data_IF_171864217947
#
_entry.id   IF_171864217947
#
_cell.length_a   1.000
_cell.length_b   1.000
_cell.length_c   1.000
_cell.angle_alpha   90.00
_cell.angle_beta   90.00
_cell.angle_gamma   90.00
#
_symmetry.space_group_name_H-M   'P 1'
#
loop_
_entity.id
_entity.type
_entity.pdbx_description
1 polymer ?
#
# COMPACT_ATOMS: atom_id res chain seq x y z
N UNK A 1 47.84 -18.05 16.50
CA UNK A 1 48.64 -17.37 15.50
C UNK A 1 47.84 -18.23 14.18
N UNK A 2 47.73 -17.38 13.01
CA UNK A 2 47.34 -17.15 12.13
C UNK A 2 46.54 -18.77 11.36
N UNK A 3 45.03 -18.64 11.22
CA UNK A 3 44.82 -19.04 9.90
C UNK A 3 43.59 -18.03 9.77
N UNK A 4 43.99 -16.44 8.72
CA UNK A 4 42.44 -15.89 8.79
C UNK A 4 43.13 -15.06 7.38
N UNK A 5 43.46 -15.38 6.17
CA UNK A 5 44.65 -14.66 5.09
C UNK A 5 44.21 -15.20 3.56
N UNK A 6 43.71 -16.44 3.22
CA UNK A 6 43.36 -17.01 2.37
C UNK A 6 42.68 -17.01 0.88
N UNK A 7 41.73 -16.02 1.61
CA UNK A 7 40.54 -15.70 0.80
C UNK A 7 39.98 -14.81 -0.20
N UNK A 8 41.23 -13.92 -0.05
CA UNK A 8 41.25 -12.78 -1.28
C UNK A 8 41.91 -12.81 -2.11
N UNK A 9 42.42 -13.74 -2.83
CA UNK A 9 43.64 -13.91 -4.06
C UNK A 9 42.98 -14.22 -5.29
N UNK A 10 41.40 -15.00 -5.11
CA UNK A 10 40.73 -16.14 -6.24
C UNK A 10 39.98 -15.25 -7.50
N UNK A 11 40.08 -13.78 -7.51
CA UNK A 11 39.40 -13.17 -8.90
C UNK A 11 40.38 -12.41 -9.33
N UNK A 12 41.72 -12.75 -9.96
CA UNK A 12 42.69 -12.29 -10.65
C UNK A 12 42.79 -13.02 -12.01
N UNK A 13 42.43 -14.29 -12.44
CA UNK A 13 42.01 -14.55 -13.50
C UNK A 13 41.07 -15.39 -14.34
N UNK A 14 41.04 -14.84 -15.48
CA UNK A 14 39.72 -14.93 -16.62
C UNK A 14 38.72 -13.92 -16.61
N UNK A 15 39.55 -12.80 -16.77
CA UNK A 15 38.32 -11.80 -17.38
C UNK A 15 37.76 -11.83 -18.65
N UNK A 16 36.84 -12.57 -18.72
CA UNK A 16 36.51 -12.99 -20.04
C UNK A 16 35.94 -11.53 -20.97
N UNK A 17 36.02 -11.78 -22.38
CA UNK A 17 35.63 -9.99 -22.82
C UNK A 17 34.49 -9.46 -22.99
N UNK A 18 33.51 -10.03 -22.10
CA UNK A 18 32.26 -9.88 -21.81
C UNK A 18 31.64 -9.64 -20.25
N UNK A 19 33.01 -9.49 -19.49
CA UNK A 19 33.00 -9.42 -17.94
C UNK A 19 32.51 -7.64 -17.94
N UNK A 20 31.13 -7.54 -17.29
CA UNK A 20 30.56 -6.82 -16.98
C UNK A 20 30.96 -6.19 -15.36
N UNK A 21 31.95 -5.21 -15.04
CA UNK A 21 32.09 -5.23 -13.73
C UNK A 21 30.89 -4.59 -12.55
N UNK A 22 30.94 -5.14 -11.88
CA UNK A 22 30.00 -5.23 -10.67
C UNK A 22 29.48 -3.41 -10.49
N UNK A 23 28.22 -2.96 -10.76
CA UNK A 23 27.96 -1.71 -10.79
C UNK A 23 27.76 -0.91 -9.40
N UNK A 24 28.56 -1.95 -8.24
CA UNK A 24 28.68 -1.24 -6.77
C UNK A 24 29.77 -0.43 -6.61
N UNK A 25 29.43 0.85 -6.13
CA UNK A 25 30.96 1.87 -5.63
C UNK A 25 29.96 2.49 -3.89
N UNK A 26 31.38 2.02 -3.11
CA UNK A 26 31.01 2.51 -2.17
C UNK A 26 30.47 3.66 -1.83
N UNK A 27 30.91 4.86 -2.87
CA UNK A 27 31.10 6.36 -2.39
C UNK A 27 29.83 6.57 -2.83
N UNK A 28 28.97 6.13 -3.49
CA UNK A 28 27.32 6.15 -3.66
C UNK A 28 26.64 6.11 -2.30
N UNK A 29 26.95 5.44 -1.59
CA UNK A 29 26.34 4.62 -0.05
C UNK A 29 26.75 5.59 0.85
N UNK A 30 27.97 5.96 0.55
CA UNK A 30 28.26 7.07 1.12
C UNK A 30 27.73 8.70 1.39
N UNK A 31 27.42 8.68 -0.08
CA UNK A 31 27.03 10.61 -0.27
C UNK A 31 25.80 10.39 -0.13
N UNK A 32 24.94 8.66 -0.04
CA UNK A 32 23.52 8.84 0.23
C UNK A 32 23.25 9.12 2.03
N UNK A 33 24.39 8.42 2.59
CA UNK A 33 24.68 8.44 3.90
C UNK A 33 25.01 10.05 4.18
N UNK A 34 25.65 10.81 3.78
CA UNK A 34 25.82 12.39 3.66
C UNK A 34 24.49 13.07 3.53
N UNK A 35 23.48 12.86 2.43
CA UNK A 35 22.43 13.71 2.23
C UNK A 35 21.49 13.50 3.33
N UNK A 36 21.35 11.79 3.89
CA UNK A 36 20.29 11.66 4.71
C UNK A 36 20.97 12.78 6.45
N UNK A 37 22.26 12.71 6.53
CA UNK A 37 22.59 13.11 7.63
C UNK A 37 22.31 14.91 7.89
N UNK A 38 23.26 15.09 7.04
CA UNK A 38 23.68 17.00 6.53
C UNK A 38 23.03 17.51 5.68
N UNK A 39 21.99 16.91 4.64
CA UNK A 39 20.88 17.72 4.06
C UNK A 39 22.01 17.56 2.53
N UNK A 40 21.45 18.74 1.71
CA UNK A 40 21.78 19.11 0.49
C UNK A 40 23.33 19.30 0.85
N UNK A 41 24.04 20.09 1.30
CA UNK A 41 24.88 20.81 1.71
C UNK A 41 25.99 19.81 1.87
N UNK A 42 25.97 18.94 2.43
CA UNK A 42 26.36 17.97 3.11
C UNK A 42 26.72 17.22 1.86
N UNK A 43 25.90 16.58 1.22
CA UNK A 43 26.24 15.82 0.21
C UNK A 43 26.79 16.57 -1.10
N UNK A 44 26.83 17.70 -1.14
CA UNK A 44 27.31 18.13 -2.34
C UNK A 44 29.19 18.82 -1.85
N UNK A 45 29.03 18.96 -0.78
CA UNK A 45 30.47 18.98 -0.07
C UNK A 45 31.39 17.76 0.05
N UNK A 46 30.23 16.46 0.21
CA UNK A 46 31.05 15.51 0.14
C UNK A 46 31.53 15.12 -1.01
N UNK A 47 31.15 15.27 -2.35
CA UNK A 47 31.21 15.40 -3.68
C UNK A 47 32.34 16.11 -4.51
N UNK A 48 32.56 17.06 -3.81
CA UNK A 48 33.00 18.15 -3.90
C UNK A 48 35.24 17.67 -3.54
N UNK A 49 34.53 17.11 -2.11
CA UNK A 49 35.61 16.45 -1.41
C UNK A 49 36.43 15.30 -2.30
N UNK A 50 35.47 14.29 -2.67
CA UNK A 50 36.14 13.17 -3.05
C UNK A 50 36.22 13.34 -4.66
N UNK A 51 35.84 14.32 -4.94
CA UNK A 51 35.81 14.74 -6.74
C UNK A 51 35.05 13.84 -7.44
N UNK A 52 34.01 13.65 -7.01
CA UNK A 52 32.68 12.70 -7.52
C UNK A 52 31.37 13.32 -8.08
N UNK A 53 31.70 12.86 -9.21
CA UNK A 53 29.76 13.44 -10.05
C UNK A 53 28.91 13.86 -9.12
N UNK A 54 27.99 14.23 -9.15
CA UNK A 54 26.37 14.22 -8.85
C UNK A 54 25.81 13.84 -9.75
N UNK A 55 24.66 12.19 -9.02
CA UNK A 55 24.33 11.47 -9.71
C UNK A 55 22.87 11.05 -9.14
N UNK A 56 22.41 12.25 -8.47
CA UNK A 56 21.24 11.86 -7.86
C UNK A 56 20.25 13.20 -8.66
N UNK A 57 19.44 13.14 -9.23
CA UNK A 57 18.12 13.99 -9.64
C UNK A 57 17.54 14.66 -8.48
N UNK A 58 17.42 16.50 -8.77
CA UNK A 58 16.90 17.45 -7.61
C UNK A 58 16.04 16.60 -6.57
N UNK A 59 14.55 16.07 -7.82
CA UNK A 59 13.76 15.03 -7.27
C UNK A 59 13.82 14.27 -6.62
N UNK A 60 14.50 13.34 -6.62
CA UNK A 60 15.55 12.25 -5.99
C UNK A 60 15.65 12.72 -4.45
N UNK A 61 16.26 13.64 -4.94
CA UNK A 61 17.11 14.78 -3.45
C UNK A 61 15.96 15.21 -2.69
N UNK A 62 15.37 15.68 -3.19
CA UNK A 62 14.07 15.75 -2.70
C UNK A 62 13.16 14.74 -1.91
N UNK A 63 12.79 14.08 -3.16
CA UNK A 63 12.06 12.75 -2.50
C UNK A 63 12.79 11.83 -1.12
N UNK A 64 14.28 11.89 -1.42
CA UNK A 64 14.84 10.81 -0.19
C UNK A 64 14.78 12.34 0.98
N UNK A 65 15.20 13.59 0.68
CA UNK A 65 14.89 14.34 2.13
C UNK A 65 13.38 14.25 3.08
N UNK A 66 12.48 14.16 1.92
CA UNK A 66 10.41 14.43 2.63
C UNK A 66 10.40 13.12 2.96
N UNK A 67 11.50 12.14 2.49
CA UNK A 67 10.58 10.48 2.85
C UNK A 67 11.59 9.89 4.08
N UNK A 68 13.02 10.66 4.69
CA UNK A 68 13.32 9.80 5.47
C UNK A 68 12.93 9.90 6.96
N UNK A 69 12.64 8.84 7.06
CA UNK A 69 12.26 8.38 8.63
C UNK A 69 13.52 8.00 9.44
N UNK A 70 13.97 9.24 10.16
CA UNK A 70 15.12 8.51 11.60
C UNK A 70 14.64 8.19 12.63
N UNK A 71 14.85 6.75 13.43
CA UNK A 71 14.83 6.47 14.16
C UNK A 71 15.25 6.84 15.61
N UNK A 72 14.01 7.73 16.35
CA UNK A 72 14.46 8.37 17.77
C UNK A 72 15.31 7.64 18.30
N UNK A 73 16.23 8.27 18.83
CA UNK A 73 17.75 8.43 19.60
C UNK A 73 17.59 7.59 21.05
N UNK A 74 15.67 6.99 21.04
CA UNK A 74 15.72 6.77 22.42
C UNK A 74 14.83 5.68 22.93
N UNK A 75 15.30 4.71 21.78
CA UNK A 75 14.72 3.30 22.13
C UNK A 75 16.18 2.61 22.18
N UNK A 76 16.50 2.74 24.20
CA UNK A 76 16.83 1.98 24.97
C UNK A 76 16.26 0.45 24.27
N UNK A 77 16.97 -0.37 24.16
CA UNK A 77 16.44 -1.71 23.89
C UNK A 77 16.56 -1.96 25.19
N UNK A 78 15.87 -2.20 26.50
CA UNK A 78 15.93 -2.42 27.30
C UNK A 78 16.40 -3.79 27.71
N UNK A 79 17.42 -4.36 27.70
CA UNK A 79 18.18 -5.19 27.97
C UNK A 79 17.99 -6.03 29.16
N UNK A 80 16.69 -6.32 29.46
CA UNK A 80 16.40 -7.17 30.79
C UNK A 80 16.49 -8.68 29.80
N UNK A 81 17.81 -9.26 29.74
CA UNK A 81 17.27 -10.63 29.83
C UNK A 81 19.39 -11.02 29.41
N UNK A 82 20.14 -10.70 29.84
CA UNK A 82 21.25 -11.42 29.67
C UNK A 82 21.09 -12.42 29.95
N UNK A 83 21.04 -13.60 28.47
CA UNK A 83 21.49 -14.99 29.07
C UNK A 83 22.29 -15.06 27.40
N UNK A 84 23.37 -15.52 28.28
CA UNK A 84 24.54 -15.50 28.00
C UNK A 84 24.70 -16.64 27.18
N UNK A 85 24.72 -16.34 24.74
CA UNK A 85 24.73 -17.01 24.03
C UNK A 85 26.06 -16.51 23.03
N UNK A 86 26.84 -17.12 23.68
CA UNK A 86 28.42 -17.25 22.94
C UNK A 86 27.84 -17.90 21.67
N UNK A 87 26.53 -17.47 20.26
CA UNK A 87 27.10 -17.91 19.72
C UNK A 87 27.55 -16.37 18.42
N UNK A 88 28.61 -16.23 17.89
CA UNK A 88 28.48 -15.55 16.70
C UNK A 88 28.73 -16.52 15.63
N UNK A 89 27.39 -16.18 14.98
CA UNK A 89 27.58 -15.93 13.39
C UNK A 89 26.13 -15.73 12.72
N UNK A 90 25.81 -14.37 12.58
CA UNK A 90 25.12 -14.06 12.02
C UNK A 90 24.51 -14.33 11.01
N UNK A 91 23.37 -15.08 10.74
CA UNK A 91 23.06 -16.04 9.54
C UNK A 91 21.34 -15.77 9.76
N UNK A 92 20.38 -15.44 9.03
CA UNK A 92 18.98 -15.78 8.66
C UNK A 92 18.29 -16.28 10.05
N UNK A 93 16.96 -15.29 9.93
CA UNK A 93 15.91 -15.12 11.10
C UNK A 93 14.50 -15.63 10.35
N UNK A 94 14.79 -16.81 9.67
CA UNK A 94 13.40 -17.03 9.13
C UNK A 94 11.77 -16.99 9.70
N UNK A 95 11.80 -17.58 11.27
CA UNK A 95 10.53 -17.90 11.73
C UNK A 95 9.96 -16.10 12.08
N UNK A 96 10.75 -15.23 12.41
CA UNK A 96 10.30 -13.87 12.69
C UNK A 96 10.35 -13.03 11.21
N UNK A 97 10.37 -13.26 9.47
CA UNK A 97 9.99 -12.56 9.00
C UNK A 97 9.29 -12.69 8.10
N UNK A 98 8.74 -14.37 7.97
CA UNK A 98 7.71 -15.20 7.38
C UNK A 98 6.37 -13.94 7.61
N UNK A 99 5.67 -13.08 7.52
CA UNK A 99 4.81 -13.02 7.35
C UNK A 99 3.83 -13.32 5.95
N UNK A 100 2.41 -14.23 6.48
CA UNK A 100 1.66 -14.93 5.57
C UNK A 100 1.70 -14.39 4.36
N UNK A 101 1.52 -14.79 3.41
CA UNK A 101 1.26 -13.59 1.84
C UNK A 101 -0.34 -13.31 2.25
N UNK A 102 -0.61 -12.09 2.35
CA UNK A 102 -2.24 -12.26 2.00
C UNK A 102 -2.86 -13.24 0.52
N UNK A 103 -4.37 -13.33 1.12
CA UNK A 103 -4.86 -14.59 0.31
C UNK A 103 -5.72 -13.56 -0.64
N UNK A 104 -5.80 -14.20 -1.91
CA UNK A 104 -6.66 -13.58 -2.99
C UNK A 104 -8.06 -13.70 -2.96
N UNK A 105 -8.72 -13.15 -1.95
CA UNK A 105 -9.72 -13.77 -0.96
C UNK A 105 -11.38 -13.26 -2.15
N UNK A 106 -11.10 -12.60 -3.00
CA UNK A 106 -12.32 -12.37 -3.91
C UNK A 106 -12.36 -13.49 -4.94
N UNK A 107 -11.55 -14.35 -4.78
CA UNK A 107 -11.74 -15.70 -5.99
C UNK A 107 -10.32 -15.20 -7.12
N UNK A 108 -9.43 -16.11 -7.36
CA UNK A 108 -8.76 -16.01 -8.45
C UNK A 108 -8.37 -17.47 -9.33
N UNK A 109 -9.06 -16.83 -10.41
CA UNK A 109 -8.39 -18.28 -11.60
C UNK A 109 -7.92 -19.15 -11.58
N UNK A 110 -7.67 -20.73 -11.32
CA UNK A 110 -6.29 -21.54 -11.09
C UNK A 110 -5.94 -21.82 -12.76
N UNK A 111 -4.63 -20.80 -12.92
CA UNK A 111 -3.99 -20.96 -13.99
C UNK A 111 -3.12 -22.24 -13.97
N UNK A 112 -3.06 -23.41 -14.69
CA UNK A 112 -2.00 -24.30 -15.00
C UNK A 112 -1.08 -23.76 -15.90
N UNK A 113 -0.25 -24.27 -15.59
CA UNK A 113 1.04 -23.41 -16.16
C UNK A 113 1.33 -24.53 -17.45
N UNK A 114 1.53 -24.01 -18.72
CA UNK A 114 1.83 -24.62 -19.86
C UNK A 114 1.05 -24.74 -20.81
N UNK A 115 -0.82 -24.39 -20.48
CA UNK A 115 -1.83 -24.67 -21.34
C UNK A 115 -2.20 -23.80 -22.38
N UNK A 116 -1.08 -22.24 -22.13
CA UNK A 116 -1.66 -21.22 -22.92
C UNK A 116 -0.56 -21.34 -24.42
N UNK A 117 -1.37 -21.06 -25.43
CA UNK A 117 -0.73 -21.51 -26.28
C UNK A 117 0.62 -20.14 -26.67
N UNK A 118 0.51 -19.73 -27.59
CA UNK A 118 2.09 -18.85 -28.43
C UNK A 118 1.11 -17.50 -28.16
N UNK A 119 2.35 -16.59 -27.11
CA UNK A 119 2.37 -15.63 -27.23
C UNK A 119 2.33 -14.47 -28.30
N UNK A 120 1.03 -13.46 -28.01
CA UNK A 120 0.70 -12.42 -29.23
C UNK A 120 0.95 -11.17 -28.14
N UNK A 121 1.96 -10.53 -28.77
CA UNK A 121 2.00 -9.05 -28.52
C UNK A 121 1.55 -7.86 -29.51
N UNK A 122 0.44 -6.86 -28.79
CA UNK A 122 0.16 -5.92 -29.93
C UNK A 122 0.96 -4.90 -29.22
N UNK A 123 1.04 -3.70 -29.99
CA UNK A 123 1.74 -2.04 -29.44
C UNK A 123 0.98 -1.15 -29.37
N UNK A 124 0.30 -0.31 -28.38
CA UNK A 124 -0.65 0.43 -29.26
C UNK A 124 0.28 2.09 -28.06
N UNK A 125 -0.11 3.32 -29.15
CA UNK A 125 0.54 4.23 -28.76
C UNK A 125 -0.68 5.31 -28.55
N UNK A 126 -0.28 6.50 -27.70
CA UNK A 126 -0.09 7.61 -27.62
C UNK A 126 0.01 8.86 -27.74
N UNK A 127 -0.44 10.07 -28.58
CA UNK A 127 -1.69 9.65 -29.54
C UNK A 127 -1.25 8.90 -30.31
N UNK A 128 -2.29 8.45 -30.92
CA UNK A 128 -3.13 6.92 -31.89
C UNK A 128 -2.18 7.19 -33.33
N UNK A 129 -1.74 6.33 -33.54
CA UNK A 129 -0.90 5.96 -34.76
C UNK A 129 -1.94 5.36 -35.96
N UNK A 130 -1.95 4.08 -36.28
CA UNK A 130 -2.55 3.16 -37.53
C UNK A 130 -3.79 2.40 -36.81
N UNK A 131 -3.60 2.32 -35.42
CA UNK A 131 -5.09 1.68 -34.65
C UNK A 131 -6.26 2.78 -34.36
N UNK A 132 -7.45 1.71 -34.59
CA UNK A 132 -8.79 2.63 -34.61
C UNK A 132 -9.20 3.00 -32.94
N UNK A 133 -8.59 2.15 -31.89
CA UNK A 133 -8.78 2.60 -30.67
C UNK A 133 -7.44 3.56 -29.83
N UNK A 134 -7.93 4.54 -28.66
CA UNK A 134 -7.23 5.17 -28.19
C UNK A 134 -6.56 3.92 -26.89
N UNK A 135 -5.34 3.96 -26.23
CA UNK A 135 -5.59 3.19 -25.24
C UNK A 135 -6.12 2.91 -24.13
N UNK A 136 -7.04 4.56 -23.48
CA UNK A 136 -8.26 4.76 -22.76
C UNK A 136 -9.22 3.81 -23.17
N UNK A 137 -8.87 3.85 -24.52
CA UNK A 137 -10.69 3.17 -24.75
C UNK A 137 -10.49 1.40 -24.96
N UNK A 138 -9.51 0.94 -25.26
CA UNK A 138 -9.02 -0.23 -25.31
C UNK A 138 -8.79 -0.35 -23.64
N UNK A 139 -8.24 0.30 -22.80
CA UNK A 139 -8.62 -0.51 -21.19
C UNK A 139 -9.79 -0.18 -20.91
N UNK A 140 -10.85 0.81 -21.58
CA UNK A 140 -12.15 0.83 -20.83
C UNK A 140 -13.12 -0.67 -21.23
N UNK A 141 -12.26 -0.81 -22.70
CA UNK A 141 -13.42 -2.14 -23.49
C UNK A 141 -12.66 -3.60 -22.80
N UNK A 142 -11.27 -3.66 -22.39
CA UNK A 142 -10.91 -4.95 -21.63
C UNK A 142 -11.79 -4.69 -20.44
N UNK A 143 -11.87 -3.93 -19.29
CA UNK A 143 -12.57 -3.59 -17.91
C UNK A 143 -13.71 -4.19 -18.64
N UNK A 144 -14.75 -3.82 -19.30
CA UNK A 144 -16.40 -3.92 -19.63
C UNK A 144 -16.51 -5.60 -20.09
N UNK A 145 -15.31 -5.91 -20.82
CA UNK A 145 -15.61 -7.10 -21.49
C UNK A 145 -15.06 -8.40 -20.04
N UNK A 146 -14.23 -7.72 -19.09
CA UNK A 146 -14.03 -9.00 -18.13
C UNK A 146 -14.95 -9.49 -17.79
N UNK A 147 -14.72 -11.08 -17.05
CA UNK A 147 -16.24 -11.75 -16.80
C UNK A 147 -15.99 -12.33 -15.25
N UNK A 148 -14.72 -12.39 -14.68
CA UNK A 148 -14.26 -12.96 -14.08
C UNK A 148 -13.76 -11.91 -12.54
N UNK A 149 -12.27 -11.81 -13.09
CA UNK A 149 -11.65 -10.78 -12.18
C UNK A 149 -10.14 -10.02 -12.85
N UNK A 150 -10.23 -9.01 -12.15
CA UNK A 150 -9.29 -7.54 -13.19
C UNK A 150 -8.44 -7.47 -11.94
N UNK A 151 -6.92 -7.42 -11.99
CA UNK A 151 -6.38 -6.91 -11.39
C UNK A 151 -5.25 -5.99 -12.26
N UNK A 152 -5.02 -4.37 -10.89
CA UNK A 152 -4.65 -3.50 -11.29
C UNK A 152 -3.38 -2.83 -11.00
N UNK A 153 -2.15 -2.96 -11.04
CA UNK A 153 -1.15 -2.37 -10.94
C UNK A 153 -1.24 -1.19 -11.53
N UNK A 154 -0.88 0.01 -10.82
CA UNK A 154 -0.93 1.75 -10.86
C UNK A 154 -0.01 2.25 -10.34
N UNK A 155 0.78 3.02 -10.78
CA UNK A 155 1.78 4.21 -10.22
C UNK A 155 0.83 5.01 -10.04
N UNK A 156 -0.36 5.76 -10.40
CA UNK A 156 -0.88 7.00 -10.21
C UNK A 156 -2.32 6.83 -10.66
N UNK A 157 -3.47 7.30 -10.18
CA UNK A 157 -4.86 6.81 -10.63
C UNK A 157 -5.42 7.94 -10.25
N UNK A 158 -5.57 8.76 -10.85
CA UNK A 158 -6.78 9.87 -10.79
C UNK A 158 -7.73 10.18 -11.98
N UNK A 159 -7.92 9.55 -12.98
CA UNK A 159 -9.18 9.31 -13.71
C UNK A 159 -10.11 9.09 -13.40
N UNK A 160 -11.27 9.42 -13.56
CA UNK A 160 -12.78 9.52 -13.26
C UNK A 160 -13.69 8.24 -14.16
N UNK A 161 -13.07 8.32 -15.41
CA UNK A 161 -13.91 7.52 -16.49
C UNK A 161 -13.05 6.24 -16.50
N UNK A 162 -12.33 5.96 -16.11
CA UNK A 162 -11.50 4.38 -16.15
C UNK A 162 -12.38 4.07 -14.12
N UNK A 163 -12.28 4.77 -13.43
CA UNK A 163 -12.27 4.72 -12.25
C UNK A 163 -14.04 4.00 -11.88
N UNK A 164 -14.98 4.97 -12.73
CA UNK A 164 -16.56 4.70 -13.22
C UNK A 164 -16.32 3.07 -13.73
N UNK A 165 -15.85 2.30 -14.75
CA UNK A 165 -15.77 1.37 -15.40
C UNK A 165 -15.54 0.15 -14.19
N UNK A 166 -14.49 0.69 -13.58
CA UNK A 166 -14.57 -0.51 -12.55
C UNK A 166 -15.03 -0.70 -11.76
N UNK A 167 -16.03 0.22 -11.06
CA UNK A 167 -16.52 0.50 -9.98
C UNK A 167 -17.91 -0.30 -10.48
N UNK A 168 -18.25 0.08 -11.43
CA UNK A 168 -19.12 -0.96 -12.97
C UNK A 168 -19.15 -2.22 -12.96
N UNK A 169 -18.10 -2.74 -13.20
CA UNK A 169 -17.47 -4.08 -13.23
C UNK A 169 -17.90 -4.89 -11.70
N UNK A 170 -17.09 -4.12 -11.01
CA UNK A 170 -17.26 -4.93 -9.86
C UNK A 170 -18.78 -4.81 -9.22
N UNK A 171 -19.84 -3.97 -9.36
CA UNK A 171 -21.03 -3.93 -9.70
C UNK A 171 -21.91 -5.07 -10.00
N UNK A 172 -21.42 -5.92 -11.16
CA UNK A 172 -21.69 -6.78 -11.98
C UNK A 172 -20.96 -8.27 -11.42
N UNK A 173 -20.32 -8.21 -10.06
CA UNK A 173 -19.71 -9.44 -8.98
C UNK A 173 -18.67 -9.91 -9.71
N UNK A 174 -17.72 -8.58 -10.28
CA UNK A 174 -16.23 -9.26 -10.77
C UNK A 174 -15.28 -8.84 -9.96
N UNK A 175 -14.56 -9.59 -9.40
CA UNK A 175 -13.67 -9.51 -8.02
C UNK A 175 -12.51 -8.45 -9.10
N UNK A 176 -12.37 -7.93 -8.12
CA UNK A 176 -11.23 -6.41 -8.34
C UNK A 176 -10.29 -6.24 -7.32
N UNK A 177 -9.03 -5.85 -8.07
CA UNK A 177 -7.81 -6.00 -6.49
C UNK A 177 -7.31 -4.94 -7.23
N UNK A 178 -6.72 -4.17 -6.81
CA UNK A 178 -6.10 -2.64 -7.04
C UNK A 178 -4.88 -2.39 -6.19
N UNK A 179 -3.83 -2.83 -6.54
CA UNK A 179 -2.43 -2.28 -6.28
C UNK A 179 -2.13 -0.79 -6.52
N UNK A 180 -2.29 0.22 -5.65
CA UNK A 180 -1.81 1.35 -6.11
C UNK A 180 -0.27 1.51 -5.54
N UNK A 181 0.60 2.57 -5.82
CA UNK A 181 2.03 2.75 -5.21
C UNK A 181 1.50 3.74 -4.12
N UNK A 182 1.82 3.80 -2.46
CA UNK A 182 1.97 4.36 -1.34
C UNK A 182 1.67 5.79 -1.41
N UNK A 183 3.04 6.31 -2.20
CA UNK A 183 3.16 7.59 -1.76
C UNK A 183 1.89 8.75 -2.65
N UNK A 184 1.57 8.21 -3.56
CA UNK A 184 0.63 8.49 -4.61
C UNK A 184 -0.59 7.94 -4.10
N UNK A 185 -0.98 7.41 -3.29
CA UNK A 185 -2.48 7.04 -2.76
C UNK A 185 -3.34 8.16 -2.37
N UNK A 186 -2.81 9.30 -1.96
CA UNK A 186 -3.45 10.34 -1.34
C UNK A 186 -4.12 11.04 -2.70
N UNK A 187 -3.62 10.80 -3.96
CA UNK A 187 -4.35 11.43 -4.67
C UNK A 187 -5.43 10.76 -5.36
N UNK A 188 -5.56 9.57 -5.16
CA UNK A 188 -6.81 8.61 -5.48
C UNK A 188 -7.86 8.79 -4.87
N UNK A 189 -7.51 9.13 -3.53
CA UNK A 189 -8.44 8.86 -2.26
C UNK A 189 -9.06 10.77 -2.53
N UNK A 190 -8.29 11.37 -2.77
CA UNK A 190 -9.02 12.67 -3.25
C UNK A 190 -10.02 12.76 -4.22
N UNK A 191 -9.90 11.80 -5.54
CA UNK A 191 -10.33 11.63 -6.31
C UNK A 191 -11.88 10.79 -6.09
N UNK A 192 -11.78 9.92 -5.40
CA UNK A 192 -12.99 9.19 -5.03
C UNK A 192 -13.98 10.04 -4.09
N UNK A 193 -13.55 10.76 -3.41
CA UNK A 193 -14.00 11.69 -2.60
C UNK A 193 -15.19 12.84 -3.00
N UNK A 194 -14.45 13.22 -4.10
CA UNK A 194 -14.98 14.48 -4.90
C UNK A 194 -15.88 13.70 -5.88
N UNK A 195 -15.79 12.49 -6.25
CA UNK A 195 -17.17 11.36 -6.66
C UNK A 195 -18.15 11.09 -5.79
N UNK A 196 -18.00 11.19 -4.45
CA UNK A 196 -18.83 11.03 -4.09
C UNK A 196 -18.83 9.87 -3.15
N UNK A 197 -17.56 9.02 -3.61
CA UNK A 197 -16.95 7.38 -3.01
C UNK A 197 -16.70 7.23 -1.98
N UNK A 198 -17.01 7.27 -0.82
CA UNK A 198 -16.00 7.01 0.13
C UNK A 198 -15.60 6.22 0.39
N UNK A 199 -14.31 5.87 -0.01
CA UNK A 199 -13.65 4.45 -0.52
C UNK A 199 -13.26 3.86 0.92
N UNK A 200 -12.95 4.06 1.48
CA UNK A 200 -13.48 3.70 3.59
C UNK A 200 -14.32 3.16 3.76
N UNK A 201 -15.69 3.37 3.17
CA UNK A 201 -17.20 2.89 3.16
C UNK A 201 -17.39 2.16 2.35
N UNK A 202 -16.81 1.60 1.21
CA UNK A 202 -16.57 0.14 0.35
C UNK A 202 -16.69 -0.80 0.93
N UNK A 203 -16.00 -1.06 2.07
CA UNK A 203 -15.86 -2.05 3.18
C UNK A 203 -17.23 -2.22 4.43
N UNK A 204 -17.82 -0.92 4.13
CA UNK A 204 -18.69 -1.05 5.33
C UNK A 204 -20.31 -0.53 5.17
N UNK A 205 -20.57 0.12 3.83
CA UNK A 205 -21.42 0.79 3.70
C UNK A 205 -22.42 -0.19 2.26
N UNK A 206 -21.29 -0.89 1.19
CA UNK A 206 -21.08 -1.08 0.19
C UNK A 206 -20.98 -2.74 0.16
N UNK A 207 -21.33 -3.22 1.46
CA UNK A 207 -21.25 -4.87 2.06
C UNK A 207 -21.19 -6.30 0.46
N UNK A 208 -21.39 -5.29 -0.45
CA UNK A 208 -21.65 -6.10 -1.56
C UNK A 208 -20.49 -5.70 -3.27
N UNK A 209 -19.93 -4.65 -3.16
CA UNK A 209 -18.35 -4.93 -4.05
C UNK A 209 -17.28 -5.50 -3.87
N UNK A 210 -17.04 -6.62 -4.63
CA UNK A 210 -15.99 -7.34 -4.78
C UNK A 210 -14.65 -6.34 -5.62
N UNK A 211 -14.37 -5.60 -4.21
CA UNK A 211 -13.26 -4.43 -5.05
C UNK A 211 -12.31 -4.12 -3.76
N UNK A 212 -11.47 -4.83 -3.84
CA UNK A 212 -10.15 -4.55 -2.69
C UNK A 212 -9.22 -3.56 -3.50
N UNK A 213 -8.79 -2.21 -2.57
CA UNK A 213 -7.68 -1.61 -3.15
C UNK A 213 -6.42 -1.76 -2.04
N UNK A 214 -5.03 -1.29 -2.04
CA UNK A 214 -4.15 -2.00 -1.51
C UNK A 214 -3.17 -1.33 -1.84
N UNK A 215 -2.16 -0.79 -0.73
CA UNK A 215 -1.09 -0.01 -1.54
C UNK A 215 0.05 -0.89 -1.37
N UNK A 216 1.31 -0.64 -1.95
CA UNK A 216 2.27 -1.42 -2.33
C UNK A 216 3.58 -0.22 -2.34
N UNK A 217 5.14 -0.58 -1.64
CA UNK A 217 5.74 0.38 -1.84
C UNK A 217 7.15 -0.35 -2.38
N UNK A 218 7.95 0.94 -2.85
CA UNK A 218 9.11 -0.21 -3.27
C UNK A 218 9.86 -0.43 -1.96
N UNK A 219 11.21 -1.03 -2.83
CA UNK A 219 12.50 -1.52 -1.57
C UNK A 219 12.93 -0.47 -0.14
N UNK A 220 12.93 -0.94 0.92
CA UNK A 220 13.59 -0.10 1.68
C UNK A 220 15.07 0.03 1.46
N UNK A 221 15.68 1.62 1.38
CA UNK A 221 16.76 1.66 1.73
C UNK A 221 17.30 1.95 3.48
N UNK A 222 18.04 1.63 3.95
CA UNK A 222 18.66 1.80 5.19
C UNK A 222 19.95 2.19 5.22
N UNK A 223 20.28 3.80 5.86
CA UNK A 223 21.68 4.25 5.75
C UNK A 223 22.15 3.66 7.23
N UNK A 224 23.32 3.86 7.43
CA UNK A 224 24.49 3.44 8.67
C UNK A 224 23.70 4.08 9.96
N UNK A 225 23.20 5.10 10.33
CA UNK A 225 22.53 5.60 10.86
C UNK A 225 21.52 5.07 11.90
N UNK A 226 20.52 3.93 10.70
CA UNK A 226 19.51 3.13 11.31
C UNK A 226 18.35 3.85 10.08
N UNK A 227 18.52 5.28 9.79
CA UNK A 227 17.26 5.95 9.01
C UNK A 227 16.69 5.52 7.64
N UNK A 228 15.57 4.98 7.71
CA UNK A 228 14.99 4.46 6.73
C UNK A 228 14.24 5.13 5.41
N UNK A 229 14.03 5.34 4.65
CA UNK A 229 13.40 5.48 3.49
C UNK A 229 13.15 4.49 2.47
N UNK A 230 11.70 4.13 1.69
CA UNK A 230 11.38 3.56 0.64
C UNK A 230 10.91 4.17 -0.67
N UNK A 231 11.42 2.85 -1.67
CA UNK A 231 10.76 3.44 -3.02
C UNK A 231 9.88 3.38 -3.73
N UNK A 232 9.92 3.91 -4.87
CA UNK A 232 8.28 3.58 -5.32
C UNK A 232 7.68 2.75 -6.13
N UNK A 233 6.72 2.18 -6.45
CA UNK A 233 6.09 1.32 -7.22
C UNK A 233 5.70 1.83 -8.52
N UNK A 234 6.77 1.47 -9.19
CA UNK A 234 6.96 2.16 -10.87
C UNK A 234 5.95 1.17 -12.19
N UNK A 235 5.85 0.26 -11.38
CA UNK A 235 4.90 -0.61 -12.33
C UNK A 235 3.32 -0.62 -12.64
N UNK A 236 3.22 -0.42 -14.02
CA UNK A 236 2.02 -0.77 -14.51
C UNK A 236 1.53 -1.25 -15.41
N UNK A 237 0.51 -2.23 -14.90
CA UNK A 237 0.05 -3.58 -15.93
C UNK A 237 -1.73 -3.19 -15.40
N UNK A 238 -2.65 -3.78 -16.43
CA UNK A 238 -4.06 -4.86 -15.86
C UNK A 238 -3.99 -5.74 -16.64
N UNK A 239 -4.07 -6.73 -15.39
CA UNK A 239 -4.42 -7.96 -15.73
C UNK A 239 -6.15 -8.20 -15.49
N UNK A 240 -6.54 -9.21 -16.96
CA UNK A 240 -8.30 -9.35 -16.92
C UNK A 240 -8.44 -11.24 -17.31
N UNK A 241 -9.19 -11.59 -16.18
CA UNK A 241 -9.22 -13.00 -16.33
C UNK A 241 -8.10 -13.97 -16.72
N UNK A 242 -7.09 -13.01 -15.97
CA UNK A 242 -5.63 -14.37 -16.18
C UNK A 242 -5.60 -14.38 -17.72
N UNK A 243 -6.25 -13.85 -18.59
CA UNK A 243 -6.06 -14.29 -20.52
C UNK A 243 -5.24 -13.13 -20.77
N UNK A 244 -5.41 -11.89 -20.53
CA UNK A 244 -5.09 -10.58 -21.22
C UNK A 244 -4.39 -9.82 -20.24
N UNK A 245 -3.19 -8.90 -20.87
CA UNK A 245 -2.93 -8.22 -19.73
C UNK A 245 -2.20 -6.81 -20.72
N UNK A 246 -2.77 -5.86 -20.69
CA UNK A 246 -1.87 -4.55 -20.97
C UNK A 246 -0.89 -4.02 -19.72
N UNK A 247 0.19 -3.73 -20.45
CA UNK A 247 1.62 -3.47 -19.93
C UNK A 247 1.88 -2.19 -20.47
N UNK A 248 2.25 -1.07 -19.56
CA UNK A 248 3.21 -0.22 -20.54
C UNK A 248 3.80 0.70 -19.43
N UNK A 249 3.81 2.39 -20.22
CA UNK A 249 4.21 3.86 -19.20
C UNK A 249 2.96 4.44 -19.53
N UNK A 250 1.88 4.01 -19.81
CA UNK A 250 0.53 5.09 -19.70
C UNK A 250 0.08 4.65 -18.11
N UNK A 251 -0.04 5.87 -17.02
CA UNK A 251 -0.54 6.10 -15.84
C UNK A 251 -2.05 6.63 -16.13
N UNK A 252 -2.90 6.32 -14.81
CA UNK A 252 -3.86 6.76 -15.17
C UNK A 252 -4.99 7.88 -14.61
N UNK A 253 -4.17 9.66 -15.27
CA UNK A 253 -4.19 10.77 -15.05
C UNK A 253 -4.48 11.40 -16.44
N UNK A 254 -5.36 12.33 -16.31
CA UNK A 254 -5.39 13.64 -17.61
C UNK A 254 -4.08 14.20 -18.13
N UNK A 255 -2.90 14.08 -17.62
CA UNK A 255 -1.66 14.58 -18.62
C UNK A 255 -1.33 13.23 -19.25
N UNK A 256 -2.24 12.36 -19.44
CA UNK A 256 -1.36 10.82 -20.10
C UNK A 256 -2.37 10.92 -21.52
N UNK A 257 -3.36 11.87 -21.63
CA UNK A 257 -4.47 11.87 -22.51
C UNK A 257 -4.19 13.21 -23.32
N UNK A 258 -3.62 13.94 -22.34
CA UNK A 258 -3.68 15.37 -23.37
C UNK A 258 -2.26 15.94 -23.47
N UNK A 259 -0.77 15.38 -22.92
CA UNK A 259 0.40 15.71 -22.69
C UNK A 259 1.74 15.27 -22.93
N UNK A 260 1.09 13.63 -22.56
CA UNK A 260 2.53 12.87 -22.67
C UNK A 260 2.18 11.74 -23.71
N UNK A 261 3.25 11.24 -23.80
CA UNK A 261 3.64 10.42 -24.90
C UNK A 261 3.64 8.84 -24.28
N UNK A 262 2.91 7.81 -24.62
CA UNK A 262 2.35 6.29 -24.33
C UNK A 262 2.64 5.46 -24.79
N UNK A 263 3.01 4.27 -24.61
CA UNK A 263 3.15 3.08 -25.28
C UNK A 263 2.85 2.02 -24.36
N UNK A 264 1.95 1.10 -25.05
CA UNK A 264 1.56 -0.18 -24.21
C UNK A 264 1.51 -1.00 -25.26
N UNK A 265 1.52 -2.43 -24.06
CA UNK A 265 1.90 -3.67 -24.96
C UNK A 265 0.34 -4.19 -24.60
N UNK A 266 -0.08 -4.47 -25.86
CA UNK A 266 -1.44 -6.21 -25.12
C UNK A 266 -0.88 -7.48 -25.37
N UNK A 267 -1.25 -7.93 -24.60
CA UNK A 267 -0.61 -9.16 -24.01
C UNK A 267 -1.14 -10.07 -23.80
N UNK A 268 -1.38 -11.52 -24.67
CA UNK A 268 -1.95 -12.40 -24.82
C UNK A 268 -1.55 -13.93 -25.17
N UNK A 269 -1.81 -14.86 -24.62
CA UNK A 269 -0.56 -16.39 -24.36
C UNK A 269 -0.50 -16.82 -23.32
N UNK A 270 1.22 -17.39 -23.28
CA UNK A 270 1.80 -17.78 -21.75
C UNK A 270 2.67 -16.82 -21.09
N UNK A 271 2.77 -15.67 -21.49
CA UNK A 271 3.49 -14.65 -20.99
C UNK A 271 2.76 -13.69 -19.42
N UNK A 272 1.06 -14.24 -20.10
CA UNK A 272 0.25 -13.74 -18.95
C UNK A 272 0.24 -14.05 -17.51
N UNK A 273 0.79 -15.66 -17.57
CA UNK A 273 1.26 -16.44 -16.40
C UNK A 273 2.33 -15.71 -15.97
N UNK A 274 3.06 -15.05 -16.37
CA UNK A 274 4.56 -14.34 -15.48
C UNK A 274 4.29 -12.88 -14.61
N UNK A 275 2.72 -12.26 -15.37
CA UNK A 275 2.27 -11.46 -15.21
C UNK A 275 1.48 -11.59 -13.96
N UNK A 276 0.61 -12.75 -13.81
CA UNK A 276 -0.37 -13.33 -12.43
C UNK A 276 0.71 -13.38 -12.10
N UNK A 277 1.73 -14.41 -11.64
CA UNK A 277 2.72 -14.16 -10.51
C UNK A 277 3.58 -12.89 -10.06
N UNK A 278 4.15 -11.77 -11.12
CA UNK A 278 4.21 -10.96 -10.82
C UNK A 278 2.96 -10.03 -9.65
N UNK A 279 1.53 -10.50 -9.94
CA UNK A 279 0.56 -9.77 -9.68
C UNK A 279 0.96 -10.35 -7.95
N UNK A 280 0.65 -11.52 -7.60
CA UNK A 280 0.49 -12.34 -6.63
C UNK A 280 1.78 -12.02 -5.63
N UNK A 281 2.88 -11.64 -6.55
CA UNK A 281 4.17 -11.04 -5.81
C UNK A 281 3.99 -9.39 -4.86
N UNK A 282 3.67 -8.98 -5.88
CA UNK A 282 3.00 -7.59 -5.16
C UNK A 282 2.41 -7.59 -4.16
N UNK A 283 1.30 -8.33 -4.54
CA UNK A 283 -0.22 -8.83 -3.23
C UNK A 283 0.04 -8.98 -1.90
N UNK A 284 1.63 -9.90 -2.43
CA UNK A 284 1.72 -10.31 -1.23
C UNK A 284 2.85 -9.61 -0.06
N UNK A 285 3.08 -8.19 -0.98
CA UNK A 285 4.17 -7.19 -0.09
C UNK A 285 2.97 -6.27 0.08
N UNK A 286 1.83 -5.67 -0.40
CA UNK A 286 1.26 -4.85 0.11
C UNK A 286 0.41 -5.22 1.14
N UNK A 287 0.20 -3.91 1.43
CA UNK A 287 -0.53 -3.37 2.56
C UNK A 287 -2.16 -2.36 2.82
N UNK A 288 -2.17 -2.55 3.92
CA UNK A 288 -3.99 -1.86 3.32
C UNK A 288 -3.34 -0.80 3.85
N UNK A 289 -4.30 0.36 2.78
CA UNK A 289 -3.37 1.74 3.36
C UNK A 289 -3.93 1.98 4.44
N UNK A 290 -2.92 3.07 5.13
CA UNK A 290 -2.95 3.76 6.23
C UNK A 290 -4.40 4.49 6.70
N UNK A 291 -4.87 5.16 5.48
CA UNK A 291 -6.14 6.11 5.39
C UNK A 291 -7.25 5.15 5.67
N UNK A 292 -7.03 3.82 5.81
CA UNK A 292 -8.49 2.74 6.26
C UNK A 292 -8.61 2.53 7.59
N UNK A 293 -7.26 2.95 8.01
CA UNK A 293 -7.23 1.99 9.73
C UNK A 293 -8.49 2.76 10.44
N UNK A 294 -9.33 2.02 10.91
CA UNK A 294 -10.25 2.25 11.89
C UNK A 294 -9.56 3.43 12.68
N UNK A 295 -9.93 4.58 13.14
CA UNK A 295 -10.07 5.54 13.92
C UNK A 295 -9.67 4.88 15.33
N UNK A 296 -9.22 3.99 15.97
CA UNK A 296 -8.87 3.22 16.51
C UNK A 296 -8.04 3.93 18.10
N UNK A 297 -7.06 4.99 17.09
CA UNK A 297 -6.18 5.99 18.18
C UNK A 297 -6.38 6.93 18.42
N UNK A 298 -7.66 7.60 17.78
CA UNK A 298 -8.35 9.14 17.88
C UNK A 298 -9.13 9.44 19.54
N UNK A 299 -9.60 7.84 19.65
CA UNK A 299 -10.63 7.70 20.93
C UNK A 299 -9.62 7.23 22.18
N UNK A 300 -8.36 7.22 22.51
CA UNK A 300 -7.50 7.43 23.10
C UNK A 300 -6.54 8.63 24.05
N UNK A 301 -7.09 9.82 22.80
CA UNK A 301 -6.67 11.14 23.26
C UNK A 301 -8.03 11.68 23.76
N UNK A 302 -9.06 11.24 23.65
CA UNK A 302 -10.06 11.69 24.19
C UNK A 302 -10.20 10.81 25.94
N UNK A 303 -10.49 9.67 25.32
CA UNK A 303 -10.48 9.08 26.37
C UNK A 303 -9.37 9.37 27.29
N UNK A 304 -8.01 9.49 27.59
CA UNK A 304 -6.98 10.06 28.32
C UNK A 304 -7.39 11.29 28.88
N UNK A 305 -7.88 12.18 27.94
CA UNK A 305 -8.70 13.49 28.79
C UNK A 305 -9.84 13.07 29.30
N UNK A 306 -10.63 12.68 29.32
CA UNK A 306 -11.43 12.24 29.80
C UNK A 306 -11.15 11.58 31.72
N UNK A 307 -10.11 11.10 31.05
CA UNK A 307 -9.65 10.01 32.79
C UNK A 307 -9.02 10.85 33.35
N UNK A 308 -8.28 12.31 33.22
CA UNK A 308 -7.64 13.15 33.42
C UNK A 308 -8.24 14.32 34.10
N UNK A 309 -9.73 13.69 34.31
CA UNK A 309 -10.89 14.94 35.28
C UNK A 309 -11.66 14.25 35.91
N UNK A 310 -11.76 14.29 36.94
CA UNK A 310 -12.42 14.49 38.19
C UNK A 310 -13.40 13.18 37.94
N UNK A 311 -13.15 12.23 39.37
CA UNK A 311 -14.04 11.59 40.22
C UNK A 311 -15.79 10.67 39.50
N UNK A 312 -15.13 9.83 38.70
CA UNK A 312 -15.96 8.74 38.19
C UNK A 312 -17.10 8.46 39.58
N UNK A 313 -17.97 8.14 40.11
CA UNK A 313 -18.47 7.26 40.62
C UNK A 313 -19.08 5.86 40.19
N UNK A 314 -18.53 4.51 40.85
CA UNK A 314 -17.93 3.17 40.34
C UNK A 314 -19.44 2.87 39.20
N UNK A 315 -21.09 3.73 39.75
CA UNK A 315 -22.16 3.36 39.11
C UNK A 315 -22.30 3.99 37.88
N UNK A 316 -21.25 4.69 37.17
CA UNK A 316 -20.89 5.09 35.98
C UNK A 316 -20.56 4.07 34.81
N UNK A 317 -19.30 3.56 35.61
CA UNK A 317 -18.54 2.48 34.82
C UNK A 317 -19.24 0.96 34.62
N UNK A 318 -19.97 0.87 35.72
CA UNK A 318 -21.10 -0.03 35.63
C UNK A 318 -22.55 -0.57 34.16
N UNK A 319 -22.24 0.98 34.13
CA UNK A 319 -23.70 0.68 33.43
C UNK A 319 -23.11 0.97 31.65
N UNK A 320 -21.95 1.71 31.44
CA UNK A 320 -20.94 1.51 29.92
C UNK A 320 -21.11 0.06 29.60
N UNK A 321 -20.31 -0.67 30.59
CA UNK A 321 -19.97 -2.07 30.04
C UNK A 321 -21.03 -2.96 30.23
N UNK A 322 -22.16 -2.47 31.31
CA UNK A 322 -23.41 -3.34 30.49
C UNK A 322 -23.78 -2.94 29.14
N UNK A 323 -23.53 -1.66 28.79
CA UNK A 323 -24.50 -1.55 27.90
C UNK A 323 -23.23 -1.77 26.39
N UNK A 324 -22.46 -2.04 26.79
CA UNK A 324 -21.64 -2.74 25.61
C UNK A 324 -22.17 -4.45 25.41
N UNK A 325 -22.04 -4.88 26.58
CA UNK A 325 -22.55 -6.11 26.56
C UNK A 325 -23.73 -6.57 26.24
N UNK A 326 -24.66 -5.72 26.07
CA UNK A 326 -26.19 -5.43 25.39
C UNK A 326 -25.68 -5.65 24.66
N UNK A 327 -25.29 -4.76 23.66
CA UNK A 327 -24.83 -3.81 22.30
C UNK A 327 -24.43 -5.80 21.68
N UNK A 328 -23.37 -6.59 22.28
CA UNK A 328 -22.79 -7.36 21.82
C UNK A 328 -23.36 -8.52 21.50
N UNK A 329 -24.72 -8.54 22.67
CA UNK A 329 -25.76 -9.96 22.43
C UNK A 329 -26.89 -9.83 21.75
N UNK A 330 -27.24 -8.76 21.36
CA UNK A 330 -28.31 -8.08 20.76
C UNK A 330 -27.85 -8.00 19.13
N UNK A 331 -26.89 -7.82 19.65
CA UNK A 331 -25.85 -8.33 17.42
C UNK A 331 -26.02 -9.23 16.97
N UNK A 332 -25.17 -10.24 18.49
CA UNK A 332 -25.00 -11.90 18.40
C UNK A 332 -26.81 -12.70 17.89
N UNK A 333 -27.88 -11.90 18.49
CA UNK A 333 -29.32 -12.94 18.05
C UNK A 333 -30.13 -12.56 17.25
N UNK A 334 -29.47 -11.54 16.69
CA UNK A 334 -30.32 -11.11 15.32
C UNK A 334 -30.35 -11.59 14.11
N UNK A 335 -30.81 -12.86 14.09
CA UNK A 335 -30.78 -13.85 12.57
C UNK A 335 -31.75 -13.09 11.74
N UNK A 336 -31.92 -11.55 11.57
CA UNK A 336 -33.30 -11.26 10.79
C UNK A 336 -33.25 -10.00 10.10
N UNK A 337 -33.05 -9.71 8.78
CA UNK A 337 -32.36 -8.26 8.11
C UNK A 337 -34.08 -7.31 8.55
N UNK A 338 -34.77 -7.32 8.82
CA UNK A 338 -35.73 -6.03 8.74
C UNK A 338 -35.88 -5.86 10.42
N UNK A 339 -34.85 -6.66 11.01
CA UNK A 339 -34.69 -5.69 12.66
C UNK A 339 -33.59 -4.63 12.43
N UNK A 340 -32.90 -4.83 11.70
CA UNK A 340 -31.50 -3.92 12.28
C UNK A 340 -32.10 -2.35 12.23
N UNK A 341 -32.83 -2.30 11.12
CA UNK A 341 -33.39 -0.60 10.67
C UNK A 341 -34.16 -0.24 11.82
N UNK A 342 -34.85 -0.86 12.95
CA UNK A 342 -35.55 -0.54 14.31
C UNK A 342 -34.31 -1.00 15.25
N UNK A 343 -33.34 -1.75 15.41
CA UNK A 343 -32.25 -1.39 16.28
C UNK A 343 -31.75 -0.57 16.32
N UNK A 344 -31.68 0.37 15.02
CA UNK A 344 -30.43 1.09 14.76
C UNK A 344 -30.98 2.59 14.80
N UNK A 345 -32.48 2.46 14.76
CA UNK A 345 -33.22 3.48 15.54
C UNK A 345 -33.27 3.89 17.22
N UNK A 346 -33.79 2.72 17.57
CA UNK A 346 -33.64 2.43 19.44
C UNK A 346 -32.36 2.77 19.69
N UNK A 347 -31.21 2.95 19.31
CA UNK A 347 -29.79 2.78 19.95
C UNK A 347 -30.09 4.62 19.81
N UNK A 348 -30.61 5.38 18.20
CA UNK A 348 -30.57 6.39 18.04
C UNK A 348 -30.94 7.18 19.18
N UNK A 349 -32.33 7.01 19.78
CA UNK A 349 -33.65 7.65 20.43
C UNK A 349 -32.83 7.17 22.00
N UNK A 350 -32.45 6.05 22.02
CA UNK A 350 -32.00 5.92 23.43
C UNK A 350 -30.83 6.76 23.73
N UNK A 351 -29.82 7.11 23.11
CA UNK A 351 -28.96 8.27 22.94
C UNK A 351 -29.52 9.50 22.99
N UNK A 352 -30.18 10.17 22.40
CA UNK A 352 -31.03 11.31 22.54
C UNK A 352 -31.50 11.42 23.97
N UNK A 353 -32.42 10.65 24.12
CA UNK A 353 -32.90 10.71 25.26
C UNK A 353 -32.09 10.61 26.77
N UNK A 354 -30.96 9.59 26.74
CA UNK A 354 -29.52 10.04 27.68
C UNK A 354 -29.39 11.16 27.65
N UNK A 355 -29.00 11.62 26.69
CA UNK A 355 -28.49 13.18 25.95
C UNK A 355 -29.42 14.24 26.71
N UNK A 356 -30.80 14.47 26.64
CA UNK A 356 -31.84 15.12 27.32
C UNK A 356 -31.60 15.08 29.00
N UNK A 357 -31.77 13.75 29.16
CA UNK A 357 -32.06 13.22 30.23
C UNK A 357 -30.32 13.86 31.20
N UNK A 358 -29.10 13.58 30.41
CA UNK A 358 -28.01 14.53 31.04
C UNK A 358 -28.12 15.85 30.99
N UNK A 359 -28.37 16.50 30.02
CA UNK A 359 -28.84 18.23 29.99
C UNK A 359 -29.77 18.65 31.27
N UNK A 360 -30.31 17.92 31.15
CA UNK A 360 -31.85 18.42 32.15
C UNK A 360 -31.17 18.10 34.03
N UNK A 361 -30.88 17.06 33.81
CA UNK A 361 -29.84 17.04 35.17
C UNK A 361 -28.88 18.37 36.02
N UNK A 362 -28.02 18.54 34.96
CA UNK A 362 -26.96 19.10 34.25
C UNK A 362 -27.85 20.63 34.62
N UNK A 363 -28.41 21.11 34.37
CA UNK A 363 -29.19 22.20 34.18
C UNK A 363 -29.82 22.92 35.92
N UNK A 364 -30.13 21.34 36.21
CA UNK A 364 -31.08 21.48 37.68
C UNK A 364 -29.68 21.86 38.66
N UNK A 365 -28.39 21.42 38.12
CA UNK A 365 -27.73 21.27 39.68
C UNK A 365 -26.81 22.85 39.35
N UNK A 366 -27.04 24.09 38.13
CA UNK A 366 -26.94 25.39 38.08
C UNK A 366 -27.41 26.45 38.78
N UNK A 367 -28.91 26.01 38.93
CA UNK A 367 -30.03 27.01 40.17
C UNK A 367 -29.55 26.70 41.84
#
# INVERSE_FOLDING_TARGET
METSSLLSSLHDECRSDNYIEPHYKEWYRVAIDALIEGGLEAYKEFLSKERCSEFLADEEIDYILNNVHKLPQNTVYSSNHAIDDTSSSGTYWPIESDVEAPNLDLGWPYLMPGISGGTNIDLLFHPPRAQPYTIKETIRKMIRDARKVIAIVMDMFTDVDIFREIVEASARGIAVYLLLDESNFSHFLKMTEKQGCQVQRLRVDFLWMDLRVRTVRGQDYYSKTGAKFHGKMEQKFILVDCKKVIYGSYSFMWSFEKTNLSMVQVITGQLVESFDEEFRTLYARSSVPSSFAPELVRVNTYLGFFLGLGHWNECTYFYIIILELLYLNLYRNSESRRCLKGVVYSVYIVRLILYIFFVEKACTSIL
#
